data_IF_105629561034
#
_entry.id   IF_105629561034
#
_cell.length_a   1.000
_cell.length_b   1.000
_cell.length_c   1.000
_cell.angle_alpha   90.00
_cell.angle_beta   90.00
_cell.angle_gamma   90.00
#
_symmetry.space_group_name_H-M   'P 1'
#
loop_
_entity.id
_entity.type
_entity.pdbx_description
1 polymer ?
#
# COMPACT_ATOMS: atom_id res chain seq x y z
N UNK A 1 -16.73 -15.15 3.20
CA UNK A 1 -15.84 -14.83 2.57
C UNK A 1 -14.51 -15.93 3.33
N UNK A 2 -14.46 -17.21 2.33
CA UNK A 2 -13.79 -18.59 2.67
C UNK A 2 -12.03 -18.54 2.01
N UNK A 3 -11.30 -18.50 3.19
CA UNK A 3 -10.01 -18.66 2.98
C UNK A 3 -9.52 -19.79 1.55
N UNK A 4 -8.65 -19.45 0.33
CA UNK A 4 -7.87 -20.28 -0.58
C UNK A 4 -7.34 -21.71 0.30
N UNK A 5 -7.86 -23.08 0.27
CA UNK A 5 -7.08 -24.01 0.16
C UNK A 5 -6.00 -24.07 0.19
N UNK A 6 -4.85 -24.40 1.39
CA UNK A 6 -3.44 -24.36 1.67
C UNK A 6 -3.04 -22.70 1.88
N UNK A 7 -3.81 -21.83 2.05
CA UNK A 7 -3.70 -20.32 2.44
C UNK A 7 -4.32 -19.87 3.48
N UNK A 8 -4.54 -20.95 5.05
CA UNK A 8 -5.32 -20.90 5.69
C UNK A 8 -5.19 -20.04 7.08
N UNK A 9 -3.36 -19.91 6.84
CA UNK A 9 -3.14 -18.23 7.55
C UNK A 9 -2.03 -18.08 6.70
N UNK A 10 -1.46 -17.16 8.09
CA UNK A 10 -0.07 -16.32 7.59
C UNK A 10 1.07 -16.49 7.43
N UNK A 11 1.05 -18.07 7.92
CA UNK A 11 2.29 -18.64 8.12
C UNK A 11 2.30 -19.81 6.66
N UNK A 12 1.43 -19.66 5.99
CA UNK A 12 1.53 -20.24 4.00
C UNK A 12 1.95 -19.58 3.65
N UNK A 13 2.72 -18.31 3.50
CA UNK A 13 3.37 -18.09 2.03
C UNK A 13 4.40 -18.49 1.35
N UNK A 14 5.35 -18.82 2.61
CA UNK A 14 6.12 -19.55 1.46
C UNK A 14 5.75 -21.02 0.51
N UNK A 15 4.84 -21.43 1.07
CA UNK A 15 3.84 -22.33 -0.13
C UNK A 15 3.62 -21.94 -1.39
N UNK A 16 2.35 -20.44 -0.82
CA UNK A 16 2.76 -19.84 -2.27
C UNK A 16 3.39 -19.95 -3.27
N UNK A 17 5.08 -19.33 -2.78
CA UNK A 17 5.87 -18.54 -3.31
C UNK A 17 6.58 -19.95 -4.07
N UNK A 18 6.67 -21.28 -3.03
CA UNK A 18 6.76 -22.72 -3.78
C UNK A 18 6.39 -23.22 -5.29
N UNK A 19 4.77 -23.16 -4.82
CA UNK A 19 3.78 -23.39 -6.40
C UNK A 19 4.20 -22.11 -7.49
N UNK A 20 4.73 -20.79 -6.97
CA UNK A 20 5.01 -20.02 -8.11
C UNK A 20 6.43 -20.37 -8.60
N UNK A 21 7.36 -20.53 -7.49
CA UNK A 21 9.01 -21.30 -8.26
C UNK A 21 8.84 -22.59 -9.39
N UNK A 22 7.78 -23.21 -9.40
CA UNK A 22 7.34 -24.81 -10.23
C UNK A 22 7.00 -24.06 -11.27
N UNK A 23 6.55 -22.83 -11.35
CA UNK A 23 5.74 -22.15 -12.52
C UNK A 23 7.06 -22.03 -13.38
N UNK A 24 7.36 -22.13 -14.75
CA UNK A 24 8.10 -21.62 -15.71
C UNK A 24 8.13 -20.10 -16.01
N UNK A 25 7.19 -19.51 -15.97
CA UNK A 25 6.82 -18.47 -15.63
C UNK A 25 7.10 -17.14 -15.18
N UNK A 26 8.14 -17.74 -14.19
CA UNK A 26 7.89 -16.77 -12.60
C UNK A 26 9.81 -17.39 -12.77
N UNK A 27 10.48 -16.34 -13.09
CA UNK A 27 12.12 -16.54 -12.51
C UNK A 27 12.15 -16.62 -11.15
N UNK A 28 13.41 -16.57 -10.17
CA UNK A 28 13.66 -16.83 -8.97
C UNK A 28 13.79 -14.81 -8.73
N UNK A 29 14.21 -14.20 -10.14
CA UNK A 29 14.27 -12.76 -9.67
C UNK A 29 12.99 -12.12 -9.90
N UNK A 30 11.79 -12.44 -10.49
CA UNK A 30 10.32 -12.17 -10.02
C UNK A 30 10.15 -12.45 -8.67
N UNK A 31 10.04 -13.82 -8.17
CA UNK A 31 9.67 -14.03 -6.94
C UNK A 31 10.33 -13.21 -5.85
N UNK A 32 11.19 -12.92 -5.97
CA UNK A 32 12.48 -11.62 -5.22
C UNK A 32 11.58 -10.53 -4.80
N UNK A 33 11.18 -10.06 -6.43
CA UNK A 33 10.62 -8.46 -6.34
C UNK A 33 8.99 -8.85 -6.12
N UNK A 34 8.08 -9.93 -5.99
CA UNK A 34 6.94 -10.11 -5.32
C UNK A 34 7.13 -9.78 -3.96
N UNK A 35 8.40 -11.19 -3.53
CA UNK A 35 8.25 -11.11 -2.11
C UNK A 35 8.67 -9.80 -1.47
N UNK A 36 8.87 -8.63 -2.14
CA UNK A 36 8.94 -7.71 -1.09
C UNK A 36 9.89 -6.60 -2.21
N UNK A 37 10.72 -7.13 -3.04
CA UNK A 37 11.69 -6.27 -3.72
C UNK A 37 11.19 -4.93 -4.61
N UNK A 38 9.71 -5.27 -5.14
CA UNK A 38 8.66 -4.21 -5.87
C UNK A 38 8.15 -3.22 -4.85
N UNK A 39 8.03 -3.36 -3.73
CA UNK A 39 7.18 -2.98 -2.67
C UNK A 39 8.45 -1.86 -1.91
N UNK A 40 9.65 -2.58 -1.80
CA UNK A 40 10.74 -1.89 -0.67
C UNK A 40 11.08 -0.68 -2.24
N UNK A 41 11.33 -0.56 -3.76
CA UNK A 41 11.43 0.25 -4.82
C UNK A 41 10.59 0.89 -4.78
N UNK A 42 9.39 1.03 -4.63
CA UNK A 42 8.42 1.79 -4.95
C UNK A 42 8.51 2.80 -3.31
N UNK A 43 8.39 2.28 -2.37
CA UNK A 43 8.40 2.77 -0.95
C UNK A 43 9.98 3.75 -1.12
N UNK A 44 11.23 3.57 -1.31
CA UNK A 44 11.96 4.45 -1.45
C UNK A 44 12.20 5.35 -2.27
N UNK A 45 11.39 5.32 -3.24
CA UNK A 45 10.85 6.88 -4.36
C UNK A 45 10.06 7.71 -3.66
N UNK A 46 8.85 6.90 -2.76
CA UNK A 46 7.93 7.89 -2.05
C UNK A 46 8.68 8.68 -1.26
N UNK A 47 9.91 7.70 -0.73
CA UNK A 47 10.70 8.40 0.61
C UNK A 47 11.32 9.87 -0.02
N UNK A 48 12.17 9.29 -1.17
CA UNK A 48 12.46 10.42 -1.77
C UNK A 48 11.70 11.78 -2.74
N UNK A 49 10.69 11.44 -2.92
CA UNK A 49 10.01 12.29 -3.11
C UNK A 49 9.33 12.95 -1.71
N UNK A 50 9.49 12.26 -0.82
CA UNK A 50 8.99 13.54 0.70
C UNK A 50 10.38 14.14 0.66
N UNK A 51 11.58 13.90 0.38
CA UNK A 51 12.96 14.33 0.75
C UNK A 51 12.81 15.88 -0.20
N UNK A 52 12.78 15.57 -2.08
CA UNK A 52 12.70 16.88 -2.54
C UNK A 52 11.23 17.47 -2.16
N UNK A 53 10.59 17.30 -0.89
CA UNK A 53 9.63 18.47 -1.01
C UNK A 53 10.03 18.45 0.53
N UNK A 54 10.94 18.58 1.21
CA UNK A 54 11.38 18.93 2.74
C UNK A 54 11.28 20.37 2.79
N UNK A 55 11.24 21.52 1.57
CA UNK A 55 11.48 22.80 1.74
C UNK A 55 9.38 23.42 2.10
N UNK A 56 8.35 21.96 1.44
CA UNK A 56 7.21 22.45 1.18
C UNK A 56 6.81 22.42 2.73
N UNK A 57 5.89 23.21 2.94
CA UNK A 57 5.32 23.14 4.33
C UNK A 57 4.07 21.97 3.66
N UNK A 58 3.45 21.87 5.47
CA UNK A 58 2.22 20.88 5.34
C UNK A 58 0.88 22.03 4.72
N UNK A 59 0.50 20.66 4.12
CA UNK A 59 -0.75 21.48 3.46
C UNK A 59 -2.30 22.09 4.89
N UNK A 60 -2.59 23.09 5.13
CA UNK A 60 -3.39 23.32 6.26
C UNK A 60 -4.83 23.85 5.70
N UNK A 61 -4.75 23.67 4.11
CA UNK A 61 -5.88 23.54 3.80
C UNK A 61 -7.46 22.82 4.13
N UNK A 62 -8.80 23.44 4.78
CA UNK A 62 -9.76 22.62 4.78
C UNK A 62 -10.45 21.81 3.42
N UNK A 63 -10.67 21.09 4.20
CA UNK A 63 -11.52 19.94 3.39
C UNK A 63 -12.56 20.60 2.91
N UNK A 64 -13.17 20.52 1.25
CA UNK A 64 -13.81 21.47 0.75
C UNK A 64 -15.16 20.59 1.10
N UNK A 65 -16.48 21.67 1.57
CA UNK A 65 -17.63 20.79 2.43
C UNK A 65 -18.56 19.62 1.54
N UNK A 66 -18.30 19.84 -0.06
CA UNK A 66 -18.99 19.13 -1.46
C UNK A 66 -18.05 17.81 -1.27
N UNK A 67 -16.55 17.57 -0.84
CA UNK A 67 -16.14 16.11 -0.30
C UNK A 67 -16.27 15.62 0.51
N UNK A 68 -16.90 16.26 1.93
CA UNK A 68 -17.53 15.73 3.06
C UNK A 68 -18.22 14.42 2.99
N UNK A 69 -18.24 13.55 2.95
CA UNK A 69 -19.52 12.93 3.60
C UNK A 69 -19.50 12.25 4.55
N UNK A 70 -20.99 12.04 4.91
CA UNK A 70 -21.72 11.53 6.36
C UNK A 70 -21.68 12.46 7.46
N UNK A 71 -21.78 12.29 8.40
CA UNK A 71 -22.12 12.90 9.70
C UNK A 71 -21.59 14.46 10.20
N UNK A 72 -22.00 15.31 9.14
CA UNK A 72 -21.42 16.84 9.16
C UNK A 72 -21.75 17.68 10.35
N UNK A 73 -22.36 17.13 11.19
CA UNK A 73 -23.21 18.11 12.16
C UNK A 73 -22.98 18.79 13.29
N UNK A 74 -21.52 18.39 13.15
CA UNK A 74 -20.63 19.17 14.54
C UNK A 74 -19.87 20.08 13.11
N UNK A 75 -20.33 21.12 13.04
CA UNK A 75 -19.82 22.75 12.27
C UNK A 75 -19.53 23.47 13.38
N UNK A 76 -18.70 24.01 13.36
CA UNK A 76 -18.69 25.70 14.14
C UNK A 76 -18.79 26.65 13.06
N UNK A 77 -19.66 27.43 13.47
CA UNK A 77 -20.19 28.73 12.40
C UNK A 77 -18.91 29.80 12.11
N UNK A 78 -18.22 29.61 11.02
CA UNK A 78 -17.50 30.44 10.41
C UNK A 78 -17.98 31.71 10.85
N UNK A 79 -16.44 32.41 11.48
CA UNK A 79 -16.52 34.14 11.44
C UNK A 79 -16.38 34.73 9.92
#
# INVERSE_FOLDING_TARGET
>A
MRTPTGLEDVSRYPMLLAELARDRLWSSSDIKKLAGGNLVRVFTEVEKVRDDWSAVGPTEDWISLEDLDGKTYCRYPGT
#
